data_IF_426817559772
#
_entry.id   IF_426817559772
#
_cell.length_a   1.000
_cell.length_b   1.000
_cell.length_c   1.000
_cell.angle_alpha   90.00
_cell.angle_beta   90.00
_cell.angle_gamma   90.00
#
_symmetry.space_group_name_H-M   'P 1'
#
loop_
_entity.id
_entity.type
_entity.pdbx_description
1 polymer ?
#
# COMPACT_ATOMS: atom_id res chain seq x y z
N UNK A 1 31.38 8.35 -40.62
CA UNK A 1 31.80 7.70 -39.17
C UNK A 1 32.16 8.28 -38.00
N UNK A 2 31.42 8.81 -37.67
CA UNK A 2 31.53 9.11 -36.26
C UNK A 2 30.73 8.73 -34.89
N UNK A 3 31.41 8.11 -34.17
CA UNK A 3 30.64 7.71 -32.50
C UNK A 3 30.72 8.36 -31.94
N UNK A 4 29.41 9.34 -31.69
CA UNK A 4 29.51 9.57 -30.18
C UNK A 4 28.54 9.18 -29.30
N UNK A 5 29.48 8.34 -28.08
CA UNK A 5 29.06 8.02 -27.11
C UNK A 5 28.31 8.44 -26.29
N UNK A 6 27.25 8.99 -25.99
CA UNK A 6 27.31 9.60 -24.78
C UNK A 6 26.52 8.94 -23.66
N UNK A 7 27.49 8.67 -22.53
CA UNK A 7 27.91 8.20 -21.42
C UNK A 7 26.40 9.43 -20.28
N UNK A 8 25.36 8.45 -20.06
CA UNK A 8 23.90 9.29 -18.94
C UNK A 8 25.06 8.79 -17.87
N UNK A 9 25.31 10.20 -16.76
CA UNK A 9 25.91 9.93 -16.14
C UNK A 9 24.20 10.00 -14.78
N UNK A 10 24.75 8.99 -13.99
CA UNK A 10 23.75 8.56 -12.87
C UNK A 10 23.74 9.66 -12.05
N UNK A 11 23.02 10.99 -11.53
CA UNK A 11 22.81 10.99 -10.30
C UNK A 11 21.89 12.21 -10.09
N UNK A 12 20.39 12.26 -10.15
CA UNK A 12 19.75 13.15 -9.10
C UNK A 12 18.53 12.61 -8.74
N UNK A 13 18.67 12.01 -7.67
CA UNK A 13 17.57 11.58 -6.54
C UNK A 13 17.14 12.22 -6.45
N UNK A 14 15.97 13.01 -7.17
CA UNK A 14 14.93 13.42 -6.40
C UNK A 14 13.49 12.54 -6.18
N UNK A 15 13.07 12.83 -4.67
CA UNK A 15 11.73 11.82 -4.31
C UNK A 15 10.93 11.07 -5.08
N UNK A 16 11.10 11.03 -6.35
CA UNK A 16 9.76 10.13 -6.93
C UNK A 16 9.35 8.97 -6.16
N UNK A 17 7.78 9.71 -5.52
CA UNK A 17 7.49 8.47 -4.82
C UNK A 17 6.99 7.16 -5.99
N UNK A 18 7.98 5.92 -5.76
CA UNK A 18 7.60 4.78 -6.32
C UNK A 18 6.26 4.09 -6.16
N UNK A 19 5.25 3.24 -7.52
CA UNK A 19 4.36 3.01 -6.53
C UNK A 19 4.61 2.17 -5.89
N UNK A 20 5.78 1.58 -5.34
CA UNK A 20 5.62 0.35 -4.45
C UNK A 20 6.22 1.06 -2.68
N UNK A 21 6.19 2.43 -2.86
CA UNK A 21 6.10 3.13 -1.59
C UNK A 21 4.44 4.06 -1.58
N UNK A 22 4.07 3.70 -2.52
CA UNK A 22 2.53 4.11 -2.61
C UNK A 22 1.56 3.00 -2.14
N UNK A 23 1.71 2.00 -2.74
CA UNK A 23 1.12 0.55 -2.31
C UNK A 23 1.45 -0.14 -0.62
N UNK A 24 2.71 0.46 -0.41
CA UNK A 24 2.88 -0.20 0.80
C UNK A 24 2.01 0.87 1.73
N UNK A 25 1.92 2.37 1.64
CA UNK A 25 1.09 3.43 2.38
C UNK A 25 -0.04 3.07 1.80
N UNK A 26 -0.79 2.80 0.83
CA UNK A 26 -2.46 2.59 0.92
C UNK A 26 -2.80 1.07 1.18
N UNK A 27 -1.95 0.36 1.21
CA UNK A 27 -2.34 -0.92 1.71
C UNK A 27 -2.68 -1.00 3.86
N UNK A 28 -1.98 0.40 4.70
CA UNK A 28 -1.47 0.75 5.65
C UNK A 28 -3.15 1.63 5.92
N UNK A 29 -3.11 2.62 5.09
CA UNK A 29 -4.84 3.13 5.30
C UNK A 29 -6.11 2.60 4.57
N UNK A 30 -6.10 1.65 3.92
CA UNK A 30 -6.86 0.63 3.47
C UNK A 30 -7.20 -0.47 4.78
N UNK A 31 -6.18 -0.74 5.56
CA UNK A 31 -6.30 -1.58 7.00
C UNK A 31 -6.57 -0.60 8.04
N UNK A 32 -6.25 0.55 8.38
CA UNK A 32 -6.82 1.74 9.48
C UNK A 32 -8.21 1.95 9.06
N UNK A 33 -8.79 2.35 7.47
CA UNK A 33 -10.27 2.32 7.38
C UNK A 33 -10.97 1.42 7.54
N UNK A 34 -10.66 0.11 7.54
CA UNK A 34 -11.22 -1.12 8.14
C UNK A 34 -11.27 -1.33 9.39
N UNK A 35 -10.63 -0.86 10.20
CA UNK A 35 -9.98 -1.02 11.89
C UNK A 35 -11.28 0.41 12.26
N UNK A 36 -11.76 1.27 11.99
CA UNK A 36 -12.49 2.23 12.09
C UNK A 36 -14.11 1.77 11.63
N UNK A 37 -14.23 0.37 11.22
CA UNK A 37 -15.56 -0.33 10.98
C UNK A 37 -15.31 -1.30 11.50
N UNK A 38 -15.57 -1.81 13.07
CA UNK A 38 -16.16 -2.40 13.28
C UNK A 38 -15.90 -2.93 15.50
N UNK A 39 -16.61 -2.49 16.07
CA UNK A 39 -17.27 -2.77 17.21
C UNK A 39 -16.16 -1.78 18.20
N UNK A 40 -16.92 -1.40 18.87
CA UNK A 40 -16.19 -0.46 20.38
C UNK A 40 -16.00 -1.42 21.42
N UNK A 41 -14.65 -2.12 21.33
CA UNK A 41 -14.35 -2.66 22.40
C UNK A 41 -13.86 -2.08 23.81
N UNK A 42 -14.55 -2.27 24.34
CA UNK A 42 -15.04 -1.61 26.33
C UNK A 42 -13.05 -1.76 26.38
N UNK A 43 -12.21 -0.44 26.48
CA UNK A 43 -10.73 -1.29 27.15
C UNK A 43 -11.09 -1.05 28.56
N UNK A 44 -10.95 -2.36 29.38
CA UNK A 44 -10.71 -2.26 30.61
C UNK A 44 -9.53 -1.06 30.98
N UNK A 45 -9.50 -0.16 31.37
CA UNK A 45 -8.84 0.81 31.97
C UNK A 45 -7.63 0.01 32.80
N UNK A 46 -6.59 -0.59 32.92
CA UNK A 46 -5.15 -0.47 33.67
C UNK A 46 -5.21 0.33 34.44
N UNK A 47 -5.90 0.57 35.51
CA UNK A 47 -5.46 1.35 36.83
C UNK A 47 -3.67 0.54 37.17
N UNK A 48 -2.58 1.48 36.60
CA UNK A 48 -1.80 1.96 37.49
C UNK A 48 -1.75 2.66 38.95
N UNK A 49 -1.50 1.71 40.11
CA UNK A 49 -1.96 1.98 40.93
C UNK A 49 -0.40 2.64 41.50
N UNK A 50 -0.15 4.09 41.47
CA UNK A 50 0.93 4.59 41.63
C UNK A 50 1.41 4.88 43.36
N UNK A 51 1.74 3.40 43.75
CA UNK A 51 2.12 3.07 44.99
C UNK A 51 2.97 4.41 45.06
N UNK A 52 3.08 5.25 46.18
CA UNK A 52 4.12 5.98 46.66
C UNK A 52 4.37 5.94 47.48
N UNK A 53 6.20 5.18 46.90
CA UNK A 53 6.95 4.88 48.40
C UNK A 53 7.29 5.95 48.83
N UNK A 54 7.09 6.36 50.45
CA UNK A 54 7.45 7.06 51.41
C UNK A 54 8.45 6.27 51.54
N UNK A 55 9.91 7.25 51.45
CA UNK A 55 11.10 6.56 51.58
C UNK A 55 11.72 7.61 53.03
N UNK A 56 11.20 6.43 53.93
CA UNK A 56 11.41 6.87 55.81
C UNK A 56 13.35 6.49 55.65
N UNK A 57 13.60 7.21 55.51
CA UNK A 57 15.56 7.60 55.44
C UNK A 57 15.51 7.44 57.38
N UNK A 58 16.10 5.48 57.57
CA UNK A 58 16.84 5.03 58.40
C UNK A 58 16.57 3.91 58.66
N UNK A 59 17.53 2.81 57.75
CA UNK A 59 17.48 1.98 58.27
C UNK A 59 18.84 1.14 59.29
N UNK A 60 19.21 1.48 60.43
CA UNK A 60 20.09 0.69 61.28
C UNK A 60 20.59 -0.56 60.99
N UNK A 61 21.98 -0.35 60.43
CA UNK A 61 22.96 -1.71 60.38
C UNK A 61 22.33 -2.64 61.09
N UNK A 62 21.68 -3.47 61.02
CA UNK A 62 21.89 -5.60 62.11
C UNK A 62 21.43 -6.02 61.71
N UNK A 63 20.82 -7.33 61.93
CA UNK A 63 22.13 -8.46 61.24
C UNK A 63 21.40 -9.36 60.76
N UNK A 64 22.70 -9.99 59.73
CA UNK A 64 22.63 -11.68 59.19
C UNK A 64 20.76 -12.22 59.15
N UNK A 65 20.35 -11.42 58.15
CA UNK A 65 19.06 -12.69 57.43
C UNK A 65 18.92 -13.06 56.63
N UNK A 66 19.72 -14.22 56.66
CA UNK A 66 19.77 -15.39 55.53
C UNK A 66 18.63 -15.32 54.65
N UNK A 67 17.79 -15.20 54.66
CA UNK A 67 16.33 -14.52 53.38
C UNK A 67 15.78 -13.56 53.39
N UNK A 68 15.32 -13.24 52.64
CA UNK A 68 14.60 -12.11 52.15
C UNK A 68 13.09 -12.20 52.36
N UNK A 69 12.54 -11.39 53.73
CA UNK A 69 10.78 -11.49 54.14
C UNK A 69 10.32 -10.84 52.87
N UNK A 70 10.09 -10.48 52.08
CA UNK A 70 9.22 -10.35 50.81
C UNK A 70 9.26 -11.29 49.83
N UNK A 71 10.06 -12.20 49.67
CA UNK A 71 10.12 -13.33 48.69
C UNK A 71 10.68 -14.98 48.67
N UNK A 72 10.96 -15.34 50.43
CA UNK A 72 11.76 -16.05 50.54
C UNK A 72 12.90 -16.43 50.16
N UNK A 73 13.59 -16.09 49.49
CA UNK A 73 14.67 -16.14 48.89
C UNK A 73 15.64 -16.57 49.69
N UNK A 74 16.54 -17.68 49.87
CA UNK A 74 17.78 -17.63 50.77
C UNK A 74 19.01 -16.87 49.95
N UNK A 75 20.03 -16.49 50.54
CA UNK A 75 21.24 -15.72 50.16
C UNK A 75 22.07 -16.64 49.08
N UNK A 76 21.68 -17.89 49.02
CA UNK A 76 22.68 -19.20 48.51
C UNK A 76 21.44 -19.14 47.29
N UNK A 77 20.48 -18.06 46.64
CA UNK A 77 19.94 -18.04 45.18
C UNK A 77 20.70 -18.15 44.18
N UNK A 78 21.02 -18.73 43.28
CA UNK A 78 21.38 -18.55 41.80
C UNK A 78 22.47 -17.33 41.94
N UNK A 79 23.41 -17.56 41.93
CA UNK A 79 24.64 -16.50 41.42
C UNK A 79 24.50 -15.95 40.05
N UNK A 80 23.90 -15.06 39.62
CA UNK A 80 23.65 -14.25 38.29
C UNK A 80 24.89 -14.38 37.97
N UNK A 81 25.21 -15.03 36.98
CA UNK A 81 26.64 -14.95 36.51
C UNK A 81 26.54 -13.85 35.36
N UNK A 82 27.52 -13.06 35.13
CA UNK A 82 28.09 -11.93 34.60
C UNK A 82 27.63 -12.59 32.63
N UNK A 83 27.68 -13.53 32.50
CA UNK A 83 27.00 -14.05 30.99
C UNK A 83 25.56 -13.72 31.30
N UNK A 84 24.68 -13.93 32.28
CA UNK A 84 23.04 -14.12 32.83
C UNK A 84 22.71 -12.28 32.32
N UNK A 85 23.83 -11.69 32.79
CA UNK A 85 23.50 -9.84 33.24
C UNK A 85 24.09 -9.71 31.72
N UNK A 86 24.96 -9.97 30.36
CA UNK A 86 25.01 -9.44 29.12
C UNK A 86 24.28 -10.32 28.79
N UNK A 87 23.64 -11.39 28.66
CA UNK A 87 22.42 -11.73 27.67
C UNK A 87 21.13 -11.13 28.07
N UNK A 88 21.18 -10.39 29.20
CA UNK A 88 19.59 -9.86 29.40
C UNK A 88 19.96 -8.50 29.08
N UNK A 89 21.35 -8.07 29.10
CA UNK A 89 21.47 -6.50 28.25
C UNK A 89 21.15 -6.70 26.90
N UNK A 90 21.80 -7.88 26.01
CA UNK A 90 21.53 -7.78 24.42
C UNK A 90 20.15 -7.57 24.10
N UNK A 91 19.18 -8.45 24.86
CA UNK A 91 17.74 -8.66 25.11
C UNK A 91 17.12 -7.61 24.91
N UNK A 92 17.60 -6.82 26.16
CA UNK A 92 16.92 -5.88 26.66
C UNK A 92 17.45 -4.80 24.87
N UNK A 93 18.58 -4.27 24.94
CA UNK A 93 19.35 -3.45 23.48
C UNK A 93 18.33 -4.45 21.77
N UNK A 94 18.02 -5.60 22.07
CA UNK A 94 17.22 -6.17 20.92
C UNK A 94 16.07 -5.42 20.74
N UNK A 95 15.19 -5.40 22.07
CA UNK A 95 13.73 -5.08 22.02
C UNK A 95 14.05 -3.68 21.82
N UNK A 96 14.90 -3.05 22.79
CA UNK A 96 14.61 -1.06 22.02
C UNK A 96 14.75 -0.95 20.55
N UNK A 97 16.14 -1.34 20.00
CA UNK A 97 16.01 -1.46 18.46
C UNK A 97 15.02 -1.95 17.64
N UNK A 98 14.02 -3.12 18.18
CA UNK A 98 13.17 -3.63 16.93
C UNK A 98 11.89 -2.47 17.44
N UNK A 99 11.91 -2.18 18.28
CA UNK A 99 10.61 -0.87 19.04
C UNK A 99 10.82 0.16 18.28
N UNK A 100 12.17 0.86 18.31
CA UNK A 100 12.02 1.98 17.90
C UNK A 100 12.27 1.93 16.03
N UNK A 101 12.78 0.73 15.54
CA UNK A 101 12.51 0.31 14.58
C UNK A 101 10.89 0.68 14.01
N UNK A 102 9.93 -0.33 14.71
CA UNK A 102 8.33 -0.13 14.44
C UNK A 102 7.81 1.38 14.82
N UNK A 103 8.09 1.94 15.79
CA UNK A 103 8.37 3.33 15.91
C UNK A 103 8.69 4.36 14.98
N UNK A 104 9.46 4.55 14.93
CA UNK A 104 9.52 5.33 13.65
C UNK A 104 8.91 4.61 12.46
N UNK A 105 9.20 3.35 11.86
CA UNK A 105 7.97 3.74 10.84
C UNK A 105 6.42 3.81 11.09
N UNK A 106 5.82 3.89 12.19
CA UNK A 106 4.84 3.94 12.91
C UNK A 106 4.72 6.02 12.77
N UNK A 107 6.01 6.75 12.57
CA UNK A 107 6.00 7.98 12.56
C UNK A 107 6.18 8.81 11.13
N UNK A 108 6.79 8.09 9.92
CA UNK A 108 6.90 8.35 9.00
C UNK A 108 5.54 8.18 8.23
N UNK A 109 5.05 6.66 8.53
CA UNK A 109 3.27 6.55 7.97
C UNK A 109 2.28 7.74 7.97
N UNK A 110 2.47 8.65 9.01
CA UNK A 110 1.67 9.78 8.83
C UNK A 110 1.80 11.08 8.01
N UNK A 111 3.37 11.25 7.84
CA UNK A 111 3.50 12.55 7.03
C UNK A 111 3.27 11.98 5.20
N UNK A 112 3.23 10.74 5.02
CA UNK A 112 3.13 10.09 3.83
C UNK A 112 1.60 9.74 3.48
N UNK A 113 0.64 10.27 4.74
CA UNK A 113 -0.76 9.36 4.32
C UNK A 113 -1.17 10.92 4.07
N UNK A 114 -0.60 11.92 4.49
CA UNK A 114 -1.73 13.66 5.07
C UNK A 114 -1.20 13.85 3.70
N UNK A 115 -0.14 13.34 2.79
CA UNK A 115 0.06 13.71 1.22
C UNK A 115 -0.83 13.22 0.48
N UNK A 116 -0.77 12.19 0.48
CA UNK A 116 -1.93 11.02 0.31
C UNK A 116 -3.13 11.17 0.13
N UNK A 117 -3.60 11.63 1.38
CA UNK A 117 -5.35 11.99 1.47
C UNK A 117 -5.69 13.89 1.18
N UNK A 118 -4.63 14.51 1.10
CA UNK A 118 -4.46 15.65 0.37
C UNK A 118 -4.30 15.53 -1.22
N UNK A 119 -3.85 14.61 -1.62
CA UNK A 119 -3.79 14.31 -2.89
C UNK A 119 -5.46 13.65 -3.41
N UNK A 120 -5.72 12.78 -2.43
CA UNK A 120 -6.77 12.38 -2.36
C UNK A 120 -8.29 13.58 -2.85
N UNK A 121 -8.22 14.34 -1.55
CA UNK A 121 -9.18 15.48 -1.74
C UNK A 121 -8.84 16.19 -3.44
N UNK A 122 -7.80 16.45 -3.87
CA UNK A 122 -7.50 16.99 -4.65
C UNK A 122 -7.75 16.19 -6.03
N UNK A 123 -8.79 14.94 -5.77
CA UNK A 123 -9.60 13.61 -6.86
C UNK A 123 -10.79 14.64 -7.53
N UNK A 124 -10.64 15.99 -7.17
CA UNK A 124 -11.71 16.68 -8.13
C UNK A 124 -11.34 17.24 -9.53
N UNK A 125 -9.66 17.13 -9.23
CA UNK A 125 -9.47 17.60 -11.01
C UNK A 125 -8.72 16.86 -11.86
N UNK A 126 -8.77 15.85 -11.37
CA UNK A 126 -9.14 14.60 -12.59
C UNK A 126 -9.60 14.68 -13.93
N UNK A 127 -11.01 15.25 -13.51
CA UNK A 127 -12.28 14.78 -14.57
C UNK A 127 -12.26 13.13 -14.67
N UNK A 128 -12.75 11.98 -14.11
CA UNK A 128 -12.86 11.11 -14.54
C UNK A 128 -14.15 10.34 -13.91
N UNK A 129 -15.00 9.56 -14.50
CA UNK A 129 -14.32 8.66 -16.05
C UNK A 129 -14.30 9.74 -16.59
N UNK A 130 -13.33 8.97 -18.04
CA UNK A 130 -13.58 9.97 -19.11
C UNK A 130 -14.34 9.36 -19.88
N UNK A 131 -15.21 9.90 -20.53
CA UNK A 131 -16.85 10.19 -20.89
C UNK A 131 -16.40 9.81 -22.41
N UNK A 132 -15.47 10.24 -23.23
CA UNK A 132 -15.69 10.23 -24.51
C UNK A 132 -14.18 9.70 -25.05
N UNK A 133 -14.25 9.39 -26.22
CA UNK A 133 -12.94 8.57 -26.22
C UNK A 133 -11.67 9.95 -26.88
N UNK A 134 -11.99 11.11 -27.53
CA UNK A 134 -10.77 12.11 -27.44
C UNK A 134 -10.89 12.57 -25.70
N UNK A 135 -11.31 12.94 -25.39
CA UNK A 135 -11.37 13.27 -23.26
C UNK A 135 -10.74 12.43 -23.11
N UNK A 136 -10.50 10.71 -23.58
CA UNK A 136 -9.43 9.84 -23.21
C UNK A 136 -8.41 10.13 -23.89
N UNK A 137 -8.40 10.02 -24.92
CA UNK A 137 -6.63 10.74 -26.11
C UNK A 137 -5.91 11.79 -25.44
N UNK A 138 -6.59 12.96 -25.32
CA UNK A 138 -6.56 13.93 -24.36
C UNK A 138 -5.52 14.12 -23.02
N UNK A 139 -6.23 13.44 -22.34
CA UNK A 139 -5.68 12.73 -21.02
C UNK A 139 -4.23 11.59 -21.27
N UNK A 140 -4.25 11.28 -22.03
CA UNK A 140 -3.20 10.33 -22.12
C UNK A 140 -2.40 11.31 -23.23
N UNK A 141 -2.36 12.44 -23.87
CA UNK A 141 -1.21 13.12 -24.26
C UNK A 141 -0.92 14.14 -23.09
N UNK A 142 -1.67 14.33 -21.92
CA UNK A 142 -1.47 15.26 -21.23
C UNK A 142 -0.37 14.76 -20.04
N UNK A 143 -0.65 13.33 -20.25
CA UNK A 143 0.41 12.40 -19.27
C UNK A 143 1.46 12.15 -20.00
N UNK A 144 1.80 12.69 -21.14
CA UNK A 144 3.27 12.68 -21.48
C UNK A 144 4.40 13.84 -21.04
N UNK A 145 3.55 14.74 -20.65
CA UNK A 145 4.43 16.29 -20.24
C UNK A 145 3.94 16.12 -19.07
N UNK A 146 2.63 16.23 -18.36
CA UNK A 146 2.57 16.61 -16.70
C UNK A 146 3.17 15.11 -15.89
N UNK A 147 4.15 15.69 -15.07
CA UNK A 147 4.54 14.86 -14.28
C UNK A 147 3.39 15.22 -12.84
N UNK A 148 2.93 16.13 -12.91
CA UNK A 148 1.98 15.96 -11.74
C UNK A 148 0.58 15.14 -11.88
N UNK A 149 0.25 15.50 -13.15
CA UNK A 149 -1.08 14.71 -13.37
C UNK A 149 -0.55 13.07 -13.57
N UNK A 150 0.64 12.22 -13.69
CA UNK A 150 0.91 11.09 -13.77
C UNK A 150 1.19 10.80 -12.23
N UNK A 151 1.20 11.73 -11.13
CA UNK A 151 2.06 11.53 -10.06
C UNK A 151 0.28 10.90 -9.04
N UNK A 152 -0.34 12.39 -9.86
CA UNK A 152 -2.56 11.69 -8.95
C UNK A 152 -2.83 10.82 -9.71
N UNK A 153 -2.20 9.93 -10.77
CA UNK A 153 -2.83 8.70 -11.55
C UNK A 153 -2.19 7.30 -10.86
N UNK A 154 -0.86 7.14 -10.68
CA UNK A 154 -0.31 6.58 -10.11
C UNK A 154 -0.96 6.29 -8.53
N UNK A 155 -1.00 7.72 -7.95
CA UNK A 155 -2.02 7.25 -5.98
C UNK A 155 -3.67 7.03 -6.65
N UNK A 156 -3.95 7.48 -7.54
CA UNK A 156 -5.37 7.25 -7.66
C UNK A 156 -5.41 5.72 -7.91
N UNK A 157 -4.69 5.41 -8.98
CA UNK A 157 -4.57 3.67 -9.23
C UNK A 157 -4.43 2.61 -8.11
N UNK A 158 -3.44 3.27 -7.54
CA UNK A 158 -3.09 2.43 -6.04
C UNK A 158 -3.82 2.62 -4.85
N UNK A 159 -5.24 3.87 -4.65
CA UNK A 159 -5.94 3.54 -4.13
C UNK A 159 -7.45 3.14 -4.63
N UNK A 160 -7.31 2.90 -5.73
CA UNK A 160 -8.69 2.63 -6.08
C UNK A 160 -8.66 0.85 -6.35
N UNK A 161 -7.16 0.42 -6.00
CA UNK A 161 -6.90 -1.14 -6.46
C UNK A 161 -7.89 -1.94 -4.90
N UNK A 162 -8.40 -3.00 -5.24
CA UNK A 162 -9.40 -3.74 -3.60
C UNK A 162 -8.17 -4.86 -3.12
N UNK A 163 -8.37 -5.17 -1.80
CA UNK A 163 -7.09 -5.36 -1.13
C UNK A 163 -7.42 -7.28 -1.39
N UNK A 164 -8.19 -7.65 -2.77
CA UNK A 164 -8.06 -8.80 -3.24
C UNK A 164 -6.96 -9.11 -4.08
N UNK A 165 -6.75 -10.71 -3.49
CA UNK A 165 -5.51 -11.26 -4.64
C UNK A 165 -5.85 -11.73 -5.68
N UNK A 166 -6.80 -11.37 -6.04
CA UNK A 166 -6.94 -11.60 -7.50
C UNK A 166 -6.84 -10.54 -8.79
N UNK A 167 -5.98 -10.20 -9.08
CA UNK A 167 -5.68 -9.14 -10.54
C UNK A 167 -7.13 -8.98 -11.23
N UNK A 168 -7.72 -9.58 -11.65
CA UNK A 168 -9.54 -9.09 -11.96
C UNK A 168 -9.91 -8.45 -11.21
N UNK A 169 -9.80 -8.46 -10.26
CA UNK A 169 -10.86 -7.65 -8.90
C UNK A 169 -10.57 -6.40 -8.96
N UNK A 170 -8.76 -5.90 -8.85
CA UNK A 170 -8.17 -4.64 -9.57
C UNK A 170 -8.64 -4.33 -10.49
N UNK A 171 -8.81 -5.04 -11.58
CA UNK A 171 -8.86 -4.34 -13.20
C UNK A 171 -10.57 -4.09 -13.41
N UNK A 172 -11.30 -4.75 -12.36
CA UNK A 172 -12.68 -4.14 -12.08
C UNK A 172 -12.58 -2.89 -11.40
N UNK A 173 -11.93 -2.92 -10.07
CA UNK A 173 -12.52 -1.53 -9.60
C UNK A 173 -11.62 -0.20 -10.07
N UNK A 174 -10.64 -0.50 -11.09
CA UNK A 174 -9.74 0.44 -11.34
C UNK A 174 -10.19 1.37 -12.71
N UNK A 175 -10.66 0.64 -13.60
CA UNK A 175 -10.75 0.75 -15.14
C UNK A 175 -11.85 1.40 -15.07
N UNK A 176 -12.94 0.94 -14.71
CA UNK A 176 -14.27 1.47 -14.87
C UNK A 176 -14.23 3.07 -14.51
N UNK A 177 -13.48 3.90 -13.45
CA UNK A 177 -13.31 4.91 -12.55
C UNK A 177 -12.68 5.95 -13.35
N UNK A 178 -11.28 4.91 -14.39
CA UNK A 178 -10.63 5.97 -15.63
C UNK A 178 -11.48 5.78 -16.88
N UNK A 179 -12.13 5.16 -17.35
CA UNK A 179 -12.83 5.29 -18.38
C UNK A 179 -13.89 5.03 -18.37
N UNK A 180 -15.01 4.93 -19.15
CA UNK A 180 -16.67 4.90 -19.29
C UNK A 180 -16.30 3.68 -19.85
N UNK A 181 -17.88 2.89 -20.15
CA UNK A 181 -18.25 1.55 -20.79
C UNK A 181 -17.79 2.21 -22.51
N UNK A 182 -18.56 3.13 -22.39
CA UNK A 182 -18.35 3.70 -24.31
C UNK A 182 -16.86 3.66 -24.82
N UNK A 183 -15.77 3.99 -23.80
CA UNK A 183 -14.05 4.97 -24.05
C UNK A 183 -14.41 3.12 -24.14
N UNK A 184 -13.96 2.42 -23.25
CA UNK A 184 -13.80 0.81 -22.86
C UNK A 184 -14.15 0.13 -24.13
N UNK A 185 -15.64 0.16 -24.70
CA UNK A 185 -15.78 -0.64 -25.80
C UNK A 185 -15.25 -0.68 -27.19
N UNK A 186 -14.50 0.73 -27.35
CA UNK A 186 -13.39 1.05 -28.26
C UNK A 186 -12.17 0.43 -28.48
N UNK A 187 -11.64 -0.50 -27.32
CA UNK A 187 -10.57 -0.13 -26.88
C UNK A 187 -10.54 -1.84 -27.10
N UNK A 188 -9.56 -2.71 -27.00
CA UNK A 188 -8.86 -3.52 -26.69
C UNK A 188 -7.55 -3.55 -25.72
N UNK A 189 -7.57 -4.87 -25.29
CA UNK A 189 -6.01 -4.78 -24.29
C UNK A 189 -5.01 -4.75 -25.19
N UNK A 190 -4.97 -5.53 -26.27
CA UNK A 190 -3.83 -5.32 -27.38
C UNK A 190 -3.64 -4.95 -28.92
N UNK A 191 -4.91 -4.25 -28.78
CA UNK A 191 -5.22 -4.06 -30.45
C UNK A 191 -5.49 -4.94 -31.32
N UNK A 192 -6.19 -5.34 -30.69
CA UNK A 192 -6.68 -6.86 -31.33
C UNK A 192 -8.12 -6.32 -32.06
N UNK A 193 -8.04 -7.07 -33.74
CA UNK A 193 -9.21 -6.94 -34.48
C UNK A 193 -10.47 -7.84 -33.50
N UNK A 194 -11.65 -7.61 -33.96
CA UNK A 194 -12.97 -8.39 -33.11
C UNK A 194 -13.91 -8.35 -33.88
N UNK A 195 -14.63 -9.19 -34.77
CA UNK A 195 -15.32 -9.29 -35.73
C UNK A 195 -15.63 -7.87 -37.25
N UNK A 196 -14.31 -8.01 -37.66
CA UNK A 196 -13.97 -6.97 -38.93
C UNK A 196 -13.83 -6.02 -38.11
N UNK A 197 -13.44 -5.42 -36.60
CA UNK A 197 -13.69 -4.08 -36.05
C UNK A 197 -12.24 -4.07 -35.40
N UNK A 198 -11.20 -3.09 -36.34
CA UNK A 198 -10.11 -2.74 -35.34
C UNK A 198 -9.87 -1.90 -34.51
N UNK A 199 -10.15 -2.01 -32.79
CA UNK A 199 -10.03 -1.68 -31.72
C UNK A 199 -8.82 -0.98 -31.85
N UNK A 200 -8.90 -0.12 -30.62
CA UNK A 200 -7.62 0.59 -29.81
C UNK A 200 -6.42 -0.38 -29.03
N UNK A 201 -5.39 0.07 -29.10
CA UNK A 201 -4.49 -0.66 -27.96
C UNK A 201 -4.58 -0.01 -26.81
N UNK A 202 -5.33 -0.94 -25.99
CA UNK A 202 -4.98 -0.18 -24.35
C UNK A 202 -3.42 -0.26 -24.15
N UNK A 203 -3.06 -1.65 -24.06
CA UNK A 203 -1.57 -1.56 -23.58
C UNK A 203 -0.50 -0.72 -24.55
N UNK A 204 -0.90 0.29 -25.03
CA UNK A 204 0.17 1.44 -25.53
C UNK A 204 -0.23 2.61 -24.80
N UNK A 205 -1.32 2.30 -23.81
CA UNK A 205 -1.36 3.89 -22.77
C UNK A 205 -0.64 3.79 -22.04
N UNK A 206 -0.03 5.20 -21.32
CA UNK A 206 0.52 5.41 -20.14
C UNK A 206 -0.42 4.95 -19.01
N UNK A 207 -1.80 5.12 -19.53
CA UNK A 207 -2.82 4.82 -17.93
C UNK A 207 -2.36 3.05 -17.83
N UNK A 208 -1.88 2.35 -19.20
CA UNK A 208 -2.01 0.54 -18.87
C UNK A 208 -0.47 1.17 -18.19
N UNK A 209 0.72 1.50 -18.82
CA UNK A 209 1.63 1.39 -18.21
C UNK A 209 1.86 1.53 -16.19
N UNK A 210 1.34 2.69 -16.01
CA UNK A 210 1.11 2.85 -14.85
C UNK A 210 0.44 1.95 -13.68
N UNK A 211 -0.80 1.42 -14.48
CA UNK A 211 -1.94 0.54 -14.14
C UNK A 211 -1.67 -1.18 -13.75
N UNK A 212 -0.04 -1.43 -15.32
CA UNK A 212 0.68 -2.56 -14.99
C UNK A 212 1.67 -2.51 -13.99
N UNK A 213 2.29 -1.69 -13.64
CA UNK A 213 3.27 -1.28 -12.19
C UNK A 213 2.63 -2.25 -11.10
N UNK A 214 1.81 -1.32 -11.23
CA UNK A 214 0.52 -1.29 -10.05
C UNK A 214 0.03 -2.45 -9.61
N UNK A 215 0.03 -3.30 -10.92
CA UNK A 215 -0.83 -4.73 -10.68
C UNK A 215 0.33 -5.76 -10.50
N UNK A 216 1.52 -5.55 -10.97
CA UNK A 216 3.03 -6.56 -10.78
C UNK A 216 3.81 -5.87 -9.27
N UNK A 217 3.22 -4.77 -8.84
CA UNK A 217 4.21 -4.83 -7.35
C UNK A 217 2.61 -5.19 -6.25
N UNK A 218 1.63 -5.04 -6.33
CA UNK A 218 0.45 -5.65 -5.60
C UNK A 218 0.52 -7.64 -5.73
N UNK A 219 0.52 -7.86 -7.04
CA UNK A 219 0.58 -9.40 -7.31
C UNK A 219 2.01 -9.58 -7.41
N UNK A 220 3.71 -9.35 -6.75
CA UNK A 220 4.57 -9.94 -6.90
C UNK A 220 4.77 -11.80 -7.45
N UNK A 221 3.77 -12.57 -6.94
CA UNK A 221 3.62 -14.07 -7.34
C UNK A 221 2.98 -14.08 -8.71
N UNK A 222 2.28 -12.89 -9.82
CA UNK A 222 1.74 -13.33 -10.81
C UNK A 222 2.48 -12.86 -12.09
N UNK A 223 2.77 -13.73 -12.93
CA UNK A 223 3.91 -13.57 -13.93
C UNK A 223 3.18 -12.52 -14.73
N UNK A 224 3.88 -11.69 -15.93
CA UNK A 224 3.79 -10.58 -16.41
C UNK A 224 2.36 -10.90 -17.44
N UNK A 225 2.87 -12.21 -18.54
CA UNK A 225 2.09 -13.16 -19.06
C UNK A 225 0.77 -13.06 -18.22
N UNK A 226 0.51 -13.81 -17.62
CA UNK A 226 -0.77 -13.74 -16.79
C UNK A 226 -1.25 -12.75 -16.57
N UNK A 227 -1.57 -11.65 -16.25
CA UNK A 227 -1.38 -10.18 -16.00
C UNK A 227 -2.16 -9.79 -17.69
N UNK A 228 -1.39 -10.24 -18.23
CA UNK A 228 -1.64 -9.63 -19.69
C UNK A 228 -2.86 -10.56 -20.00
N UNK A 229 -2.82 -12.02 -20.12
CA UNK A 229 -4.17 -12.97 -20.29
C UNK A 229 -5.10 -12.35 -19.59
N UNK A 230 -4.88 -12.03 -18.42
CA UNK A 230 -6.57 -11.82 -17.79
C UNK A 230 -7.08 -10.39 -18.08
N UNK A 231 -5.82 -9.32 -18.60
CA UNK A 231 -6.54 -7.50 -19.16
C UNK A 231 -7.20 -8.54 -20.25
N UNK A 232 -6.92 -8.77 -21.74
CA UNK A 232 -7.47 -9.35 -22.59
C UNK A 232 -8.79 -10.17 -22.57
N UNK A 233 -8.73 -10.68 -21.52
CA UNK A 233 -10.35 -11.26 -21.29
C UNK A 233 -11.39 -10.29 -20.51
N UNK A 234 -10.56 -9.37 -19.95
CA UNK A 234 -11.20 -8.74 -19.31
C UNK A 234 -12.21 -7.42 -20.14
N UNK A 235 -10.88 -7.30 -21.40
CA UNK A 235 -11.39 -6.18 -22.38
C UNK A 235 -12.36 -6.83 -23.27
N UNK A 236 -12.52 -8.31 -23.81
CA UNK A 236 -13.12 -8.77 -24.35
C UNK A 236 -14.50 -9.28 -23.64
N UNK A 237 -14.44 -9.22 -22.63
CA UNK A 237 -16.06 -9.22 -21.77
C UNK A 237 -16.69 -8.07 -21.28
N UNK A 238 -15.84 -7.36 -21.95
CA UNK A 238 -16.92 -5.33 -21.39
C UNK A 238 -18.07 -5.63 -21.98
N UNK A 239 -18.65 -6.32 -23.05
CA UNK A 239 -20.42 -5.90 -23.71
C UNK A 239 -20.48 -6.67 -23.03
N UNK A 240 -20.62 -7.87 -22.02
CA UNK A 240 -21.15 -8.26 -21.04
C UNK A 240 -21.84 -7.86 -19.49
N UNK A 241 -20.70 -7.07 -19.35
CA UNK A 241 -20.73 -6.14 -17.98
C UNK A 241 -22.17 -5.46 -17.99
N UNK A 242 -21.88 -4.95 -17.06
CA UNK A 242 -23.67 -4.07 -16.46
C UNK A 242 -24.90 -4.45 -16.94
N UNK A 243 -24.97 -5.65 -16.91
CA UNK A 243 -26.14 -5.93 -17.79
C UNK A 243 -26.17 -7.00 -19.02
N UNK A 244 -25.27 -6.64 -19.69
CA UNK A 244 -25.04 -6.49 -21.16
C UNK A 244 -25.47 -8.27 -21.80
N UNK A 245 -24.90 -9.02 -20.36
CA UNK A 245 -25.08 -10.60 -20.65
C UNK A 245 -26.74 -11.07 -20.58
N UNK A 246 -27.72 -10.08 -19.65
CA UNK A 246 -28.80 -10.74 -19.50
C UNK A 246 -29.41 -9.35 -20.63
N UNK A 247 -29.36 -8.65 -21.07
CA UNK A 247 -29.76 -8.07 -22.40
C UNK A 247 -29.93 -9.13 -23.86
N UNK A 248 -28.68 -9.82 -24.37
CA UNK A 248 -28.51 -10.48 -25.24
C UNK A 248 -29.68 -11.98 -24.89
N UNK A 249 -29.06 -12.43 -23.66
CA UNK A 249 -29.93 -13.56 -23.10
C UNK A 249 -32.01 -13.38 -23.23
N UNK A 250 -32.22 -11.96 -22.98
CA UNK A 250 -33.88 -11.62 -23.35
C UNK A 250 -33.75 -11.72 -24.70
N UNK A 251 -33.18 -10.83 -25.94
CA UNK A 251 -33.37 -10.96 -27.30
C UNK A 251 -32.97 -12.14 -27.83
N UNK A 252 -32.06 -12.71 -27.57
CA UNK A 252 -32.68 -14.35 -28.38
C UNK A 252 -33.44 -15.36 -27.85
#
# INVERSE_FOLDING_TARGET
>A
MVRSSHTFDEDNIHSDASISSLMSTAGKINLLRKKSSKKAQSYEKLNFATEKRLVDGNATYAPNKKHCPTCGRSDNAVTVTKSDLESLKRSIEYRIKEEAKITRTLIEVPNKTTDIEKILNDNILMDLPKMTLESFKDFERQLESDIELVKKLKCFIVLNMKTSSKVSDNLTAVIPKIICKEVQLMYSAFGRETNGQKKFNFSSTITYKYLLEALTTKHEDVKGKEISSILSRWFSGAKDREGGKKLRMKND
#
